data_IF_897894491304
#
_entry.id   IF_897894491304
#
_cell.length_a   1.000
_cell.length_b   1.000
_cell.length_c   1.000
_cell.angle_alpha   90.00
_cell.angle_beta   90.00
_cell.angle_gamma   90.00
#
_symmetry.space_group_name_H-M   'P 1'
#
loop_
_entity.id
_entity.type
_entity.pdbx_description
1 polymer ?
#
# COMPACT_ATOMS: atom_id res chain seq x y z
N UNK A 1 3.08 29.40 17.51
CA UNK A 1 2.70 29.22 16.31
C UNK A 1 1.62 27.75 16.05
N UNK A 2 0.55 27.81 15.81
CA UNK A 2 -0.12 26.80 15.33
C UNK A 2 -0.11 26.03 13.78
N UNK A 3 -0.27 24.79 14.06
CA UNK A 3 -0.95 24.36 12.00
C UNK A 3 -2.04 24.53 11.64
N UNK A 4 -1.83 24.78 10.33
CA UNK A 4 -2.97 25.13 9.81
C UNK A 4 -4.35 23.98 10.26
N UNK A 5 -4.15 22.58 10.29
CA UNK A 5 -4.97 21.74 11.41
C UNK A 5 -5.18 22.17 12.61
N UNK A 6 -4.73 23.23 13.29
CA UNK A 6 -5.35 23.49 14.63
C UNK A 6 -6.34 24.20 14.30
N UNK A 7 -6.13 25.21 13.34
CA UNK A 7 -6.79 26.34 12.95
C UNK A 7 -8.38 25.44 12.26
N UNK A 8 -8.42 25.08 11.69
CA UNK A 8 -9.21 24.60 10.66
C UNK A 8 -10.54 23.96 11.65
N UNK A 9 -9.54 22.97 12.77
CA UNK A 9 -10.55 22.29 13.83
C UNK A 9 -10.95 23.15 14.79
N UNK A 10 -10.51 23.95 15.24
CA UNK A 10 -10.89 25.19 16.31
C UNK A 10 -10.86 26.17 16.66
N UNK A 11 -10.59 27.37 15.47
CA UNK A 11 -10.96 28.61 15.32
C UNK A 11 -12.21 28.38 14.28
N UNK A 12 -12.59 27.94 13.70
CA UNK A 12 -14.09 27.88 12.28
C UNK A 12 -14.03 29.18 11.96
N UNK A 13 -12.95 29.81 11.52
CA UNK A 13 -13.05 30.72 10.58
C UNK A 13 -12.40 32.39 11.06
N UNK A 14 -12.36 32.07 12.50
CA UNK A 14 -11.98 33.56 13.33
C UNK A 14 -10.61 33.96 13.04
N UNK A 15 -10.11 34.56 12.71
CA UNK A 15 -8.60 35.21 12.53
C UNK A 15 -7.72 34.79 13.37
N UNK A 16 -6.62 33.65 13.38
CA UNK A 16 -5.78 32.78 14.20
C UNK A 16 -4.89 33.90 14.93
N UNK A 17 -4.83 34.93 13.89
CA UNK A 17 -3.29 36.14 14.89
C UNK A 17 -4.19 37.19 16.17
N UNK A 18 -5.43 37.16 16.14
CA UNK A 18 -6.72 37.60 17.55
C UNK A 18 -6.64 36.59 18.48
N UNK A 19 -6.31 35.67 18.26
CA UNK A 19 -7.12 34.57 19.50
C UNK A 19 -5.90 34.69 20.30
N UNK A 20 -6.36 34.23 21.74
CA UNK A 20 -5.09 33.87 22.71
C UNK A 20 -5.59 32.17 23.10
N UNK A 21 -4.64 31.49 23.89
CA UNK A 21 -4.75 29.57 23.65
C UNK A 21 -4.48 29.70 25.46
N UNK A 22 -5.11 29.33 26.17
CA UNK A 22 -4.85 28.80 27.33
C UNK A 22 -4.04 27.45 27.65
N UNK A 23 -2.75 27.33 27.85
CA UNK A 23 -2.33 26.29 28.03
C UNK A 23 -1.65 26.03 29.45
N UNK A 24 -1.88 24.89 29.92
CA UNK A 24 -0.63 24.12 31.18
C UNK A 24 0.66 24.38 31.01
N UNK A 25 1.16 24.72 31.40
CA UNK A 25 2.56 24.79 31.36
C UNK A 25 3.33 23.95 32.15
N UNK A 26 3.47 22.41 31.70
CA UNK A 26 4.15 21.66 32.44
C UNK A 26 5.84 22.03 32.27
N UNK A 27 5.94 22.14 33.88
CA UNK A 27 7.13 21.89 34.31
C UNK A 27 7.94 20.58 35.16
N UNK A 28 8.87 19.76 34.53
CA UNK A 28 8.97 18.99 34.96
C UNK A 28 9.54 19.33 36.73
N UNK A 29 9.00 18.20 37.79
CA UNK A 29 9.40 18.55 39.18
C UNK A 29 8.43 19.70 39.77
N UNK A 30 8.17 20.43 38.90
CA UNK A 30 7.54 21.52 40.02
C UNK A 30 5.71 21.08 39.56
N UNK A 31 4.90 22.29 41.22
CA UNK A 31 3.27 21.78 41.63
C UNK A 31 2.70 22.34 39.94
N UNK A 32 1.85 21.40 39.65
CA UNK A 32 0.80 22.31 38.41
C UNK A 32 0.35 23.58 38.50
N UNK A 33 1.13 24.64 37.54
CA UNK A 33 1.01 26.26 37.69
C UNK A 33 -0.02 26.11 37.20
N UNK A 34 -0.92 27.60 37.52
CA UNK A 34 -2.00 28.11 36.64
C UNK A 34 -1.81 27.98 35.12
N UNK A 35 -2.76 27.89 34.01
CA UNK A 35 -2.84 27.95 32.86
C UNK A 35 -2.17 29.01 32.15
N UNK A 36 -1.47 29.36 31.97
CA UNK A 36 -0.88 30.98 30.67
C UNK A 36 -1.44 30.73 29.94
N UNK A 37 -1.99 31.90 29.57
CA UNK A 37 -2.01 32.31 28.34
C UNK A 37 -1.18 33.25 26.67
N UNK A 38 -1.43 31.92 26.24
CA UNK A 38 -0.33 32.12 24.67
C UNK A 38 -1.39 33.36 24.00
N UNK A 39 -0.47 34.31 22.89
CA UNK A 39 -0.93 34.78 21.74
C UNK A 39 -0.44 33.92 20.56
N UNK A 40 -1.50 33.59 19.65
CA UNK A 40 -1.12 32.92 17.96
C UNK A 40 -0.31 34.08 17.49
N UNK A 41 0.97 33.80 17.04
CA UNK A 41 1.73 35.01 16.31
C UNK A 41 2.11 34.17 15.18
N UNK A 42 0.94 33.03 14.61
CA UNK A 42 1.53 32.64 13.26
C UNK A 42 1.25 31.44 13.19
N UNK A 43 0.95 30.96 11.66
CA UNK A 43 0.48 29.89 10.89
C UNK A 43 0.63 29.22 10.33
N UNK A 44 1.53 27.68 10.68
CA UNK A 44 2.66 26.98 9.64
C UNK A 44 1.55 25.56 9.17
N UNK A 45 2.30 25.28 8.13
CA UNK A 45 1.93 24.32 7.71
C UNK A 45 1.91 22.42 7.80
N UNK A 46 0.79 22.33 7.92
CA UNK A 46 0.88 20.85 8.21
C UNK A 46 1.88 19.98 8.48
N UNK A 47 2.33 19.61 9.19
CA UNK A 47 3.28 18.26 9.32
C UNK A 47 3.55 17.34 9.83
N UNK A 48 3.74 16.00 9.32
CA UNK A 48 3.60 14.90 9.81
C UNK A 48 4.64 14.51 10.98
N UNK A 49 4.99 15.31 11.83
CA UNK A 49 5.83 15.10 13.21
C UNK A 49 5.67 14.23 13.82
N UNK A 50 4.33 13.97 14.05
CA UNK A 50 4.03 12.78 15.47
C UNK A 50 3.24 11.41 14.87
N UNK A 51 3.19 10.82 13.32
CA UNK A 51 3.34 9.71 12.67
C UNK A 51 2.45 10.02 10.98
N UNK A 52 2.78 9.16 10.51
CA UNK A 52 2.31 9.11 8.83
C UNK A 52 0.99 9.31 8.93
N UNK A 53 0.21 9.05 9.84
CA UNK A 53 -0.97 8.18 9.70
C UNK A 53 -2.27 9.16 10.39
N UNK A 54 -2.18 10.14 10.85
CA UNK A 54 -2.93 11.07 11.57
C UNK A 54 -2.55 12.23 11.19
N UNK A 55 -3.32 13.30 11.08
CA UNK A 55 -2.99 15.15 10.83
C UNK A 55 -3.70 15.30 12.61
N UNK A 56 -2.38 15.98 13.68
CA UNK A 56 -2.72 16.36 14.95
C UNK A 56 -2.67 18.05 14.87
N UNK A 57 -3.30 18.46 15.64
CA UNK A 57 -3.44 19.88 15.96
C UNK A 57 -1.58 19.97 16.84
N UNK A 58 -1.19 20.81 15.88
CA UNK A 58 0.41 21.37 16.38
C UNK A 58 0.82 22.55 17.11
N UNK A 59 1.42 22.68 17.77
CA UNK A 59 1.72 24.24 18.29
C UNK A 59 2.96 24.51 18.64
N UNK A 60 3.34 25.43 17.93
CA UNK A 60 5.02 25.29 18.11
C UNK A 60 5.26 26.67 18.96
N UNK A 61 6.27 26.13 20.30
CA UNK A 61 6.12 27.28 21.71
C UNK A 61 8.04 27.35 21.21
N UNK A 62 8.38 28.92 21.28
CA UNK A 62 9.83 29.47 21.05
C UNK A 62 10.57 28.55 22.50
N UNK A 63 11.52 28.09 22.60
CA UNK A 63 12.21 27.27 23.45
C UNK A 63 12.66 28.04 24.62
N UNK A 64 12.82 29.39 24.57
CA UNK A 64 13.21 30.63 25.57
C UNK A 64 11.58 30.51 26.31
N UNK A 65 10.52 30.55 26.03
CA UNK A 65 9.21 31.13 26.60
C UNK A 65 9.10 29.71 27.34
N UNK A 66 9.22 28.36 27.05
CA UNK A 66 8.88 26.83 27.46
C UNK A 66 10.00 26.15 27.53
N UNK A 67 11.00 26.00 28.46
CA UNK A 67 12.37 25.35 28.47
C UNK A 67 12.08 24.23 28.75
N UNK A 68 12.37 22.98 27.87
CA UNK A 68 11.95 21.73 28.61
C UNK A 68 13.76 21.31 29.09
N UNK A 69 13.57 20.11 29.70
CA UNK A 69 14.44 19.60 29.98
C UNK A 69 15.69 18.50 28.68
N UNK A 70 14.83 17.91 28.00
CA UNK A 70 15.20 17.31 27.06
C UNK A 70 15.05 18.04 25.64
N UNK A 71 16.08 18.44 25.49
CA UNK A 71 16.42 19.84 24.38
C UNK A 71 17.28 18.09 23.27
N UNK A 72 16.73 18.34 21.95
CA UNK A 72 16.79 17.60 20.48
C UNK A 72 17.00 18.88 20.01
N UNK A 73 18.50 18.86 18.80
CA UNK A 73 18.77 19.90 18.11
C UNK A 73 19.11 18.76 16.99
N UNK A 74 18.29 20.03 15.74
CA UNK A 74 17.87 19.91 14.61
C UNK A 74 19.29 20.53 13.50
N UNK A 75 20.05 19.59 12.99
CA UNK A 75 21.24 20.01 11.82
C UNK A 75 21.23 20.55 11.02
N UNK A 76 20.72 21.42 9.54
CA UNK A 76 20.78 20.94 8.50
C UNK A 76 22.17 20.77 7.84
N UNK A 77 22.87 20.47 6.77
CA UNK A 77 23.85 20.43 6.20
C UNK A 77 23.51 19.82 4.73
N UNK A 78 24.49 20.77 3.81
CA UNK A 78 24.55 20.63 2.53
C UNK A 78 25.49 19.08 1.81
N UNK A 79 26.31 18.42 3.01
CA UNK A 79 26.60 17.37 3.08
C UNK A 79 26.66 16.10 3.70
N UNK A 80 26.97 15.43 3.62
CA UNK A 80 26.50 13.58 3.78
C UNK A 80 26.74 14.22 5.18
N UNK A 81 24.85 14.14 5.82
CA UNK A 81 25.08 14.30 7.97
C UNK A 81 25.94 12.90 8.28
N UNK A 82 26.46 12.29 7.98
CA UNK A 82 27.05 11.35 9.37
C UNK A 82 28.52 11.69 9.08
N UNK A 83 28.83 12.61 7.78
CA UNK A 83 30.54 12.74 7.94
C UNK A 83 30.20 14.35 8.79
N UNK A 84 29.21 14.71 9.16
CA UNK A 84 29.12 15.81 10.50
C UNK A 84 29.23 15.54 11.80
N UNK A 85 28.90 14.14 11.86
CA UNK A 85 28.55 13.70 13.27
C UNK A 85 29.48 14.02 14.06
N UNK A 86 30.67 13.43 13.46
CA UNK A 86 31.75 13.69 14.63
C UNK A 86 32.35 15.34 14.97
N UNK A 87 32.59 15.97 14.17
CA UNK A 87 32.54 17.77 14.19
C UNK A 87 31.43 17.99 15.13
N UNK A 88 30.25 17.54 14.75
CA UNK A 88 29.20 18.09 15.59
C UNK A 88 29.58 17.63 17.24
N UNK A 89 30.20 16.45 17.40
CA UNK A 89 30.44 15.51 18.97
C UNK A 89 31.85 16.36 19.33
N UNK A 90 32.49 16.19 18.47
CA UNK A 90 33.34 17.83 18.74
C UNK A 90 33.09 19.06 19.61
N UNK A 91 31.80 19.64 18.93
CA UNK A 91 31.84 20.99 19.29
C UNK A 91 31.02 20.80 20.74
N UNK A 92 29.91 19.97 20.71
CA UNK A 92 29.19 19.84 22.21
C UNK A 92 30.12 19.41 23.21
N UNK A 93 31.45 18.18 22.68
CA UNK A 93 32.06 18.22 24.08
C UNK A 93 33.17 19.29 24.67
N UNK A 94 33.50 20.17 23.20
CA UNK A 94 33.89 21.52 23.98
C UNK A 94 33.09 22.38 24.51
N UNK A 95 32.15 22.06 24.52
CA UNK A 95 30.91 23.26 25.80
C UNK A 95 30.81 22.40 26.44
N UNK A 96 30.35 21.25 26.78
CA UNK A 96 30.35 20.41 27.85
C UNK A 96 30.61 18.84 28.06
N UNK A 97 31.78 18.46 28.27
CA UNK A 97 32.31 17.10 28.42
C UNK A 97 31.32 15.82 28.92
N UNK A 98 30.99 16.41 29.83
CA UNK A 98 29.67 15.64 30.12
C UNK A 98 28.44 15.24 29.54
N UNK A 99 28.18 16.01 28.42
CA UNK A 99 27.26 16.27 28.38
C UNK A 99 26.59 14.80 27.31
N UNK A 100 25.99 13.53 27.29
CA UNK A 100 26.46 12.59 26.01
C UNK A 100 25.87 12.72 25.46
N UNK A 101 26.11 12.93 24.09
CA UNK A 101 25.46 12.65 22.59
C UNK A 101 24.59 11.82 22.29
N UNK A 102 23.72 11.39 23.12
CA UNK A 102 22.52 10.06 22.82
C UNK A 102 21.52 10.31 21.46
N UNK A 103 21.06 9.38 20.68
CA UNK A 103 20.34 9.35 19.97
C UNK A 103 20.64 10.15 18.55
N UNK A 104 21.75 10.46 18.51
CA UNK A 104 21.94 11.02 16.61
C UNK A 104 22.00 10.21 15.72
N UNK A 105 20.82 10.52 14.61
CA UNK A 105 20.12 9.93 13.92
C UNK A 105 19.83 11.04 12.75
N UNK A 106 19.71 10.15 11.43
CA UNK A 106 19.95 11.19 10.07
C UNK A 106 18.52 10.97 9.92
N UNK A 107 17.61 12.27 9.54
CA UNK A 107 16.04 12.35 8.95
C UNK A 107 15.91 10.79 8.15
N UNK A 108 16.82 10.20 7.34
CA UNK A 108 16.18 9.09 6.80
C UNK A 108 16.60 8.66 7.60
N UNK A 109 17.39 7.77 8.81
CA UNK A 109 17.02 6.98 10.03
C UNK A 109 15.89 7.13 10.48
N UNK A 110 15.51 8.44 10.84
CA UNK A 110 14.30 8.49 11.53
C UNK A 110 12.74 8.22 10.62
N UNK A 111 12.75 8.18 9.25
CA UNK A 111 11.83 8.21 8.33
C UNK A 111 12.13 6.58 7.89
N UNK A 112 13.07 5.72 7.79
CA UNK A 112 12.90 4.45 7.26
C UNK A 112 12.43 3.57 9.17
N UNK A 113 12.64 3.88 10.55
CA UNK A 113 12.04 3.55 11.14
C UNK A 113 10.74 3.13 11.40
N UNK A 114 10.39 4.74 10.84
CA UNK A 114 8.81 4.73 11.40
C UNK A 114 8.14 3.90 10.74
N UNK A 115 8.83 3.59 8.98
CA UNK A 115 8.08 2.94 8.36
C UNK A 115 8.20 1.35 7.92
N UNK A 116 9.61 0.89 8.52
CA UNK A 116 9.92 -0.62 8.94
C UNK A 116 8.38 -1.11 9.07
N UNK A 117 7.70 -0.76 10.17
CA UNK A 117 6.34 -1.42 10.39
C UNK A 117 5.83 -1.61 8.94
N UNK A 118 5.55 -0.71 8.56
CA UNK A 118 4.20 -0.72 7.28
C UNK A 118 4.94 -1.69 6.14
N UNK A 119 5.89 -1.25 5.94
CA UNK A 119 7.01 -2.09 5.03
C UNK A 119 6.26 -3.62 4.81
N UNK A 120 6.79 -3.99 6.74
CA UNK A 120 6.92 -5.83 6.71
C UNK A 120 5.35 -5.35 6.44
N UNK A 121 4.31 -4.90 7.02
CA UNK A 121 3.25 -5.66 6.89
C UNK A 121 2.65 -5.72 4.77
N UNK A 122 3.33 -4.56 3.58
CA UNK A 122 2.79 -4.32 2.84
C UNK A 122 3.59 -5.52 2.27
N UNK A 123 4.92 -6.58 2.55
CA UNK A 123 5.46 -7.16 2.10
C UNK A 123 4.75 -8.55 2.22
N UNK A 124 3.67 -8.61 3.62
CA UNK A 124 3.46 -9.88 4.56
C UNK A 124 2.28 -10.01 3.56
N UNK A 125 0.99 -9.01 3.33
CA UNK A 125 0.19 -9.38 2.41
C UNK A 125 0.42 -9.22 0.37
N UNK A 126 1.47 -8.59 0.30
CA UNK A 126 1.47 -8.68 -1.13
C UNK A 126 2.06 -10.21 -1.16
N UNK A 127 2.77 -11.10 -0.16
CA UNK A 127 3.36 -12.11 -0.91
C UNK A 127 2.03 -13.32 -0.47
N UNK A 128 0.41 -12.45 0.36
CA UNK A 128 -0.52 -13.48 0.48
C UNK A 128 -1.47 -13.34 -0.78
N UNK A 129 -0.97 -12.24 -1.67
CA UNK A 129 -1.91 -11.52 -2.77
C UNK A 129 -1.44 -12.35 -3.97
N UNK A 130 0.21 -12.79 -3.84
CA UNK A 130 0.96 -13.42 -4.73
C UNK A 130 0.47 -14.83 -4.70
N UNK A 131 0.60 -15.47 -3.56
CA UNK A 131 0.13 -16.86 -3.40
C UNK A 131 -1.50 -17.19 -3.96
N UNK A 132 -1.79 -16.22 -3.16
CA UNK A 132 -3.48 -16.23 -3.87
C UNK A 132 -4.01 -16.19 -5.19
N UNK A 133 -2.80 -15.50 -5.80
CA UNK A 133 -3.34 -15.07 -7.16
C UNK A 133 -2.63 -16.64 -8.24
N UNK A 134 -1.64 -16.99 -7.53
CA UNK A 134 -0.55 -18.27 -8.28
C UNK A 134 -2.04 -19.66 -8.03
N UNK A 135 -2.24 -19.81 -6.77
CA UNK A 135 -3.37 -20.46 -6.69
C UNK A 135 -4.63 -20.11 -7.20
N UNK A 136 -5.24 -19.40 -7.69
CA UNK A 136 -6.20 -19.29 -8.33
C UNK A 136 -5.56 -19.48 -10.01
N UNK A 137 -4.49 -19.18 -10.29
CA UNK A 137 -3.84 -19.13 -11.73
C UNK A 137 -4.33 -20.69 -11.81
N UNK A 138 -3.40 -21.55 -11.40
CA UNK A 138 -3.29 -22.64 -11.09
C UNK A 138 -4.76 -23.36 -10.97
N UNK A 139 -6.04 -22.97 -10.25
CA UNK A 139 -6.88 -23.75 -10.22
C UNK A 139 -7.83 -23.41 -11.64
N UNK A 140 -7.75 -22.03 -12.10
CA UNK A 140 -8.23 -21.80 -13.55
C UNK A 140 -7.47 -22.63 -14.79
N UNK A 141 -6.20 -23.07 -14.64
CA UNK A 141 -5.50 -23.71 -15.16
C UNK A 141 -6.33 -25.06 -15.33
N UNK A 142 -6.60 -26.08 -13.90
CA UNK A 142 -6.80 -26.82 -14.14
C UNK A 142 -7.93 -27.39 -14.47
N UNK A 143 -9.27 -26.66 -14.22
CA UNK A 143 -10.80 -26.53 -14.39
C UNK A 143 -10.86 -26.37 -15.80
N UNK A 144 -9.98 -25.50 -16.40
CA UNK A 144 -9.96 -25.08 -17.86
C UNK A 144 -9.68 -25.99 -18.57
N UNK A 145 -8.48 -26.17 -18.56
CA UNK A 145 -7.82 -27.52 -19.25
C UNK A 145 -8.44 -28.89 -19.05
N UNK A 146 -8.96 -29.15 -18.14
CA UNK A 146 -9.58 -30.54 -17.55
C UNK A 146 -10.83 -30.71 -18.50
N UNK A 147 -11.60 -29.56 -18.70
CA UNK A 147 -12.69 -29.40 -19.29
C UNK A 147 -12.79 -29.29 -21.12
N UNK A 148 -11.68 -28.74 -21.32
CA UNK A 148 -10.99 -28.90 -23.10
C UNK A 148 -10.66 -30.58 -23.14
N UNK A 149 -10.16 -31.57 -22.59
CA UNK A 149 -9.74 -32.42 -22.46
C UNK A 149 -10.84 -33.66 -22.65
N UNK A 150 -11.93 -33.36 -21.75
CA UNK A 150 -13.34 -34.34 -21.49
C UNK A 150 -13.80 -33.86 -23.22
N UNK A 151 -13.45 -32.35 -24.00
CA UNK A 151 -13.94 -32.66 -25.21
C UNK A 151 -13.50 -32.70 -26.18
N UNK A 152 -12.40 -33.67 -26.19
CA UNK A 152 -11.41 -33.60 -26.78
C UNK A 152 -12.03 -34.72 -27.87
N UNK A 153 -13.07 -35.64 -27.84
CA UNK A 153 -13.73 -36.62 -28.65
C UNK A 153 -14.49 -35.70 -29.46
N UNK A 154 -15.42 -34.88 -29.15
CA UNK A 154 -16.16 -33.97 -29.74
C UNK A 154 -15.28 -33.27 -31.08
N UNK A 155 -14.30 -32.71 -30.30
CA UNK A 155 -13.95 -32.09 -31.36
C UNK A 155 -13.09 -32.83 -32.40
N UNK A 156 -12.90 -33.98 -32.06
CA UNK A 156 -12.12 -35.09 -32.97
C UNK A 156 -13.35 -35.59 -34.09
N UNK A 157 -14.27 -35.56 -33.68
CA UNK A 157 -15.48 -36.55 -34.33
C UNK A 157 -16.48 -34.67 -35.49
N UNK A 158 -16.15 -33.67 -35.33
CA UNK A 158 -16.20 -32.42 -36.32
C UNK A 158 -15.26 -32.02 -36.92
N UNK A 159 -13.73 -32.52 -36.68
CA UNK A 159 -12.62 -32.44 -37.59
C UNK A 159 -13.10 -33.40 -38.54
N UNK A 160 -13.39 -34.51 -38.53
CA UNK A 160 -14.00 -36.02 -39.15
C UNK A 160 -14.64 -35.69 -39.98
N UNK A 161 -15.43 -34.87 -39.56
CA UNK A 161 -16.64 -34.28 -40.38
C UNK A 161 -16.70 -32.64 -41.45
N UNK A 162 -15.11 -32.34 -41.10
CA UNK A 162 -14.66 -31.50 -42.27
C UNK A 162 -14.19 -30.10 -41.87
N UNK A 163 -14.64 -29.95 -40.30
CA UNK A 163 -14.65 -28.60 -39.40
C UNK A 163 -12.77 -28.42 -39.40
N UNK A 164 -12.50 -26.75 -40.01
CA UNK A 164 -11.38 -26.34 -40.12
C UNK A 164 -10.60 -26.70 -38.58
N UNK A 165 -9.37 -26.89 -38.23
CA UNK A 165 -8.84 -26.49 -36.94
C UNK A 165 -8.84 -26.01 -36.26
N UNK A 166 -8.71 -24.47 -36.83
CA UNK A 166 -8.82 -23.20 -36.27
C UNK A 166 -10.32 -22.81 -35.88
N UNK A 167 -11.41 -23.19 -35.97
CA UNK A 167 -12.85 -23.20 -36.27
C UNK A 167 -13.34 -23.07 -34.80
N UNK A 168 -12.48 -24.64 -34.62
CA UNK A 168 -12.59 -25.40 -33.17
C UNK A 168 -12.21 -24.99 -32.01
N UNK A 169 -10.87 -24.89 -32.17
CA UNK A 169 -10.02 -23.90 -31.20
C UNK A 169 -10.61 -22.50 -30.95
N UNK A 170 -10.83 -21.49 -31.82
CA UNK A 170 -11.61 -20.20 -31.96
C UNK A 170 -12.87 -20.58 -30.94
N UNK A 171 -13.78 -21.44 -31.05
CA UNK A 171 -14.85 -21.61 -30.31
C UNK A 171 -14.57 -22.14 -29.14
N UNK A 172 -13.58 -22.91 -28.21
CA UNK A 172 -13.36 -23.36 -26.94
C UNK A 172 -12.49 -22.07 -26.76
N UNK A 173 -12.07 -20.97 -27.27
CA UNK A 173 -10.80 -19.89 -26.60
C UNK A 173 -12.28 -18.97 -26.70
N UNK A 174 -13.53 -18.75 -27.37
CA UNK A 174 -14.73 -17.77 -27.28
C UNK A 174 -15.22 -18.64 -25.34
N UNK A 175 -15.34 -19.65 -25.49
CA UNK A 175 -16.01 -19.72 -24.37
C UNK A 175 -15.32 -19.95 -23.23
N UNK A 176 -14.31 -20.18 -23.23
CA UNK A 176 -13.22 -20.02 -22.62
C UNK A 176 -12.67 -18.38 -21.42
N UNK A 177 -12.77 -17.88 -22.89
CA UNK A 177 -12.93 -16.32 -22.69
C UNK A 177 -14.05 -15.65 -22.00
N UNK A 178 -15.55 -16.64 -22.21
CA UNK A 178 -16.33 -15.89 -21.53
C UNK A 178 -17.04 -15.91 -19.94
N UNK A 179 -16.14 -17.39 -19.72
CA UNK A 179 -16.05 -17.75 -18.47
C UNK A 179 -15.16 -16.73 -17.63
N UNK A 180 -13.85 -17.23 -18.32
CA UNK A 180 -12.96 -16.02 -17.31
C UNK A 180 -13.20 -14.40 -17.27
N UNK A 181 -14.33 -13.72 -18.65
CA UNK A 181 -14.45 -12.57 -17.98
C UNK A 181 -15.31 -12.50 -17.31
N UNK A 182 -16.72 -13.21 -17.28
CA UNK A 182 -17.37 -13.04 -16.02
C UNK A 182 -17.20 -13.57 -14.94
N UNK A 183 -16.47 -14.73 -14.76
CA UNK A 183 -15.64 -15.17 -13.19
C UNK A 183 -14.94 -13.71 -12.69
N UNK A 184 -13.86 -13.43 -13.57
CA UNK A 184 -13.14 -11.96 -13.17
C UNK A 184 -13.80 -10.78 -12.85
N UNK A 185 -15.13 -10.56 -13.70
CA UNK A 185 -16.04 -9.36 -13.08
C UNK A 185 -16.66 -9.53 -11.69
N UNK A 186 -17.08 -11.05 -11.76
CA UNK A 186 -17.73 -11.47 -10.35
C UNK A 186 -16.64 -11.09 -9.62
N UNK A 187 -15.24 -11.54 -9.29
CA UNK A 187 -14.12 -11.40 -8.74
C UNK A 187 -13.75 -10.28 -8.46
N UNK A 188 -13.79 -9.57 -9.56
CA UNK A 188 -13.57 -7.62 -9.05
C UNK A 188 -14.38 -7.08 -8.37
N UNK A 189 -15.99 -7.15 -8.99
CA UNK A 189 -17.06 -7.15 -7.85
C UNK A 189 -16.74 -7.20 -6.42
N UNK A 190 -16.37 -8.91 -5.92
CA UNK A 190 -16.46 -8.88 -4.53
C UNK A 190 -15.57 -8.63 -3.82
N UNK A 191 -14.34 -8.14 -4.79
CA UNK A 191 -13.17 -7.44 -3.87
C UNK A 191 -13.47 -5.61 -3.97
N UNK A 192 -13.92 -5.67 -4.89
CA UNK A 192 -14.19 -3.54 -4.67
C UNK A 192 -15.16 -3.58 -3.26
N UNK A 193 -16.45 -4.46 -3.06
CA UNK A 193 -17.22 -4.71 -1.81
C UNK A 193 -16.30 -4.45 -0.65
N UNK A 194 -15.78 -6.01 -0.43
CA UNK A 194 -15.17 -5.86 0.39
C UNK A 194 -14.14 -4.79 0.83
N UNK A 195 -12.93 -4.08 0.01
CA UNK A 195 -12.50 -2.94 0.15
C UNK A 195 -13.23 -2.07 0.50
N UNK A 196 -14.21 -2.10 0.09
CA UNK A 196 -15.16 -0.46 0.88
C UNK A 196 -15.88 -1.24 2.20
N UNK A 197 -16.14 -2.08 2.52
CA UNK A 197 -16.40 -2.54 3.50
C UNK A 197 -15.13 -2.15 4.58
N UNK A 198 -14.07 -2.55 4.08
CA UNK A 198 -13.07 -2.26 4.99
C UNK A 198 -12.33 -0.99 5.46
N UNK A 199 -12.46 0.20 4.25
CA UNK A 199 -12.55 1.92 4.35
C UNK A 199 -13.48 1.68 5.47
N UNK A 200 -15.14 1.65 5.56
CA UNK A 200 -16.00 2.26 6.52
C UNK A 200 -15.53 1.51 7.80
N UNK A 201 -14.67 1.42 8.06
CA UNK A 201 -13.99 0.54 9.42
C UNK A 201 -12.78 0.88 9.54
N UNK A 202 -11.90 1.29 8.95
CA UNK A 202 -10.32 1.50 9.24
C UNK A 202 -10.26 2.88 8.80
N UNK A 203 -9.67 3.56 9.69
CA UNK A 203 -9.14 4.82 9.21
C UNK A 203 -8.14 4.81 8.26
N UNK A 204 -7.50 5.84 6.99
CA UNK A 204 -6.50 5.36 6.57
C UNK A 204 -6.07 4.77 5.37
N UNK A 205 -7.12 3.91 5.11
CA UNK A 205 -7.29 2.89 3.69
C UNK A 205 -7.36 3.74 2.62
N UNK A 206 -6.35 3.27 1.75
CA UNK A 206 -6.28 4.49 0.24
C UNK A 206 -7.45 3.98 -0.57
N UNK A 207 -7.76 4.44 -1.25
CA UNK A 207 -9.35 4.53 -2.26
C UNK A 207 -8.35 2.56 -3.16
N UNK A 208 -9.71 2.16 -4.08
CA UNK A 208 -9.35 1.06 -4.63
C UNK A 208 -8.19 1.56 -5.91
N UNK A 209 -6.95 0.56 -5.58
CA UNK A 209 -5.65 0.76 -6.46
C UNK A 209 -6.38 -0.38 -8.07
N UNK A 210 -6.42 0.96 -9.14
CA UNK A 210 -7.40 0.30 -9.92
C UNK A 210 -6.38 0.02 -10.83
N UNK A 211 -4.96 -0.14 -10.72
CA UNK A 211 -4.00 -0.64 -11.49
C UNK A 211 -3.62 -2.59 -11.10
N UNK A 212 -3.76 -2.44 -9.55
CA UNK A 212 -3.72 -3.58 -8.89
C UNK A 212 -4.92 -4.42 -9.86
N UNK A 213 -6.01 -4.54 -9.32
CA UNK A 213 -7.58 -4.57 -10.06
C UNK A 213 -7.05 -5.04 -11.78
N UNK A 214 -6.65 -4.52 -12.59
CA UNK A 214 -6.18 -4.46 -13.96
C UNK A 214 -5.34 -5.43 -14.42
N UNK A 215 -4.25 -5.21 -13.62
CA UNK A 215 -3.00 -6.40 -13.11
C UNK A 215 -3.19 -7.83 -13.18
N UNK A 216 -4.29 -7.96 -11.76
CA UNK A 216 -4.67 -9.43 -11.49
C UNK A 216 -5.97 -9.63 -12.73
N UNK A 217 -6.73 -8.96 -12.97
CA UNK A 217 -7.67 -9.28 -14.24
C UNK A 217 -6.83 -9.86 -15.55
N UNK A 218 -5.76 -9.19 -15.84
CA UNK A 218 -5.13 -9.77 -17.05
C UNK A 218 -4.38 -10.81 -16.90
N UNK A 219 -3.39 -10.69 -15.56
CA UNK A 219 -2.67 -11.98 -15.54
C UNK A 219 -3.96 -13.59 -15.35
N UNK A 220 -5.05 -13.17 -14.48
CA UNK A 220 -5.89 -14.72 -14.70
C UNK A 220 -6.46 -14.58 -16.64
N UNK A 221 -6.48 -13.60 -16.92
CA UNK A 221 -7.28 -13.83 -18.11
C UNK A 221 -6.07 -14.78 -18.93
N UNK A 222 -4.99 -13.82 -19.19
CA UNK A 222 -3.77 -15.03 -19.18
C UNK A 222 -3.67 -16.10 -19.34
N UNK A 223 -3.69 -16.30 -18.23
CA UNK A 223 -3.67 -18.26 -17.24
C UNK A 223 -5.01 -19.14 -18.35
N UNK A 224 -5.68 -17.99 -18.24
CA UNK A 224 -7.76 -18.63 -19.01
C UNK A 224 -7.26 -19.31 -20.43
N UNK A 225 -6.17 -18.27 -21.11
CA UNK A 225 -6.09 -18.53 -22.13
C UNK A 225 -5.23 -19.48 -22.87
N UNK A 226 -4.18 -19.85 -21.45
CA UNK A 226 -2.92 -20.67 -21.82
C UNK A 226 -3.57 -21.65 -21.43
N UNK A 227 -4.67 -22.36 -20.48
CA UNK A 227 -5.17 -23.36 -20.22
C UNK A 227 -6.09 -23.86 -21.08
N UNK A 228 -6.73 -22.82 -22.12
CA UNK A 228 -7.65 -23.28 -23.55
C UNK A 228 -6.88 -23.50 -24.33
N UNK A 229 -5.71 -22.95 -25.25
CA UNK A 229 -5.15 -23.21 -26.16
C UNK A 229 -4.17 -23.73 -25.86
N UNK A 230 -3.14 -24.11 -25.03
CA UNK A 230 -2.33 -25.57 -24.67
C UNK A 230 -3.16 -26.88 -25.16
N UNK A 231 -4.79 -27.77 -24.03
CA UNK A 231 -4.93 -28.39 -24.75
C UNK A 231 -5.97 -28.55 -26.10
N UNK A 232 -6.64 -27.48 -26.57
CA UNK A 232 -7.12 -27.34 -27.50
C UNK A 232 -6.09 -27.70 -28.68
N UNK A 233 -4.93 -27.14 -28.36
CA UNK A 233 -4.02 -26.88 -29.76
C UNK A 233 -3.67 -28.94 -29.55
N UNK A 234 -3.38 -29.45 -28.34
CA UNK A 234 -3.04 -30.64 -28.51
C UNK A 234 -3.94 -31.67 -28.99
N UNK A 235 -5.28 -31.46 -28.68
CA UNK A 235 -6.07 -32.59 -29.22
C UNK A 235 -6.80 -31.89 -30.57
N UNK A 236 -6.45 -30.63 -31.56
CA UNK A 236 -6.65 -30.95 -32.78
C UNK A 236 -5.20 -31.53 -33.41
N UNK A 237 -4.13 -31.65 -32.90
CA UNK A 237 -3.26 -32.26 -33.41
C UNK A 237 -2.87 -33.96 -33.21
N UNK A 238 -3.62 -34.43 -32.61
CA UNK A 238 -4.38 -35.73 -32.51
C UNK A 238 -4.77 -36.52 -33.72
N UNK A 239 -3.99 -37.09 -34.36
CA UNK A 239 -4.65 -37.52 -35.66
C UNK A 239 -6.10 -38.52 -35.70
N UNK A 240 -6.98 -38.25 -36.27
CA UNK A 240 -8.39 -38.79 -36.44
C UNK A 240 -8.19 -40.40 -36.57
N UNK A 241 -7.14 -40.73 -36.98
CA UNK A 241 -6.99 -42.35 -36.87
C UNK A 241 -6.41 -43.06 -35.85
N UNK A 242 -6.13 -42.35 -34.85
CA UNK A 242 -5.95 -43.03 -32.70
C UNK A 242 -6.90 -43.16 -32.58
N UNK A 243 -8.14 -42.14 -32.13
CA UNK A 243 -9.49 -42.17 -31.71
C UNK A 243 -10.53 -43.42 -32.19
N UNK A 244 -9.79 -44.37 -33.28
CA UNK A 244 -10.68 -45.32 -33.51
C UNK A 244 -9.96 -46.74 -32.91
N UNK A 245 -9.24 -46.91 -32.48
CA UNK A 245 -7.95 -47.89 -32.17
C UNK A 245 -8.27 -48.34 -30.94
N UNK A 246 -8.72 -47.63 -29.61
CA UNK A 246 -9.05 -47.79 -28.63
C UNK A 246 -10.59 -47.79 -28.42
N UNK A 247 -10.77 -49.37 -28.56
CA UNK A 247 -11.68 -50.42 -27.91
C UNK A 247 -11.39 -51.35 -27.18
#
# INVERSE_FOLDING_TARGET
MVNEYFVNRYLRGADPLTQRISMDVQRPGAPPAKPVEWQIVGVFHDVRGAGVREDYSEIDVPFWQNPWPRVSMVIKTDVDPKAVIKSIASAVNSVDPDLPLAGVRTIDEIVSESLAIDRFSVVLFASFGALGLLLAAVGIYGVMAFGVAQRTHEFGVRIALGAQRPRVVALVLKEGTALAVIGGLIGLGGAYLVGRAMQSTLYGVAGVDLRAFGAVFFLLLISAWLACLLPALRASRVEPLVALRHD
#
